data_IF_035021973074
#
_entry.id   IF_035021973074
#
_cell.length_a   1.000
_cell.length_b   1.000
_cell.length_c   1.000
_cell.angle_alpha   90.00
_cell.angle_beta   90.00
_cell.angle_gamma   90.00
#
_symmetry.space_group_name_H-M   'P 1'
#
loop_
_entity.id
_entity.type
_entity.pdbx_description
1 polymer ?
#
# COMPACT_ATOMS: atom_id res chain seq x y z
N UNK A 1 -27.40 2.76 18.37
CA UNK A 1 -26.69 2.32 16.48
C UNK A 1 -26.05 1.12 16.70
N UNK A 2 -26.55 -0.07 16.06
CA UNK A 2 -26.49 -1.23 16.46
C UNK A 2 -24.84 -1.88 15.23
N UNK A 3 -24.40 -2.56 16.08
CA UNK A 3 -22.86 -2.87 15.41
C UNK A 3 -23.17 -3.64 14.06
N UNK A 4 -24.22 -4.05 13.79
CA UNK A 4 -24.97 -5.10 12.59
C UNK A 4 -25.36 -4.44 11.35
N UNK A 5 -24.75 -3.84 11.00
CA UNK A 5 -24.23 -3.14 9.42
C UNK A 5 -23.12 -3.59 9.09
N UNK A 6 -22.39 -3.67 9.47
CA UNK A 6 -20.91 -4.20 9.10
C UNK A 6 -20.96 -5.71 8.31
N UNK A 7 -20.64 -5.76 7.21
CA UNK A 7 -20.45 -7.03 6.87
C UNK A 7 -19.57 -8.36 7.23
N UNK A 8 -19.91 -9.49 7.29
CA UNK A 8 -19.37 -10.16 7.95
C UNK A 8 -17.79 -9.98 7.72
N UNK A 9 -16.96 -10.00 8.76
CA UNK A 9 -15.36 -9.63 8.51
C UNK A 9 -14.37 -10.70 8.30
N UNK A 10 -15.09 -11.51 7.81
CA UNK A 10 -13.93 -13.19 7.05
C UNK A 10 -13.08 -12.48 6.28
N UNK A 11 -12.83 -11.19 5.42
CA UNK A 11 -12.24 -10.79 5.26
C UNK A 11 -10.37 -11.04 6.31
N UNK A 12 -11.30 -9.94 7.32
CA UNK A 12 -9.92 -10.24 8.55
C UNK A 12 -9.80 -11.83 9.19
N UNK A 13 -10.04 -12.43 9.03
CA UNK A 13 -9.52 -14.00 9.20
C UNK A 13 -8.90 -14.50 8.64
N UNK A 14 -7.93 -15.18 8.38
CA UNK A 14 -6.52 -15.91 7.39
C UNK A 14 -7.42 -17.06 6.48
N UNK A 15 -7.26 -16.47 5.12
CA UNK A 15 -8.01 -17.46 4.45
C UNK A 15 -7.33 -19.02 4.37
N UNK A 16 -8.13 -19.50 5.33
CA UNK A 16 -8.05 -20.65 5.42
C UNK A 16 -8.70 -21.83 4.65
N UNK A 17 -9.54 -21.63 3.84
CA UNK A 17 -10.63 -22.15 3.12
C UNK A 17 -9.83 -22.48 1.94
N UNK A 18 -10.72 -23.18 0.91
CA UNK A 18 -10.25 -23.59 -0.56
C UNK A 18 -9.96 -22.45 -1.19
N UNK A 19 -8.89 -22.12 -2.36
CA UNK A 19 -8.66 -21.06 -3.11
C UNK A 19 -9.80 -20.69 -3.93
N UNK A 20 -10.27 -19.63 -3.54
CA UNK A 20 -11.73 -18.83 -4.94
C UNK A 20 -10.97 -18.64 -5.64
N UNK A 21 -11.38 -19.33 -7.00
CA UNK A 21 -10.91 -19.34 -8.24
C UNK A 21 -11.06 -18.02 -9.01
N UNK A 22 -12.35 -16.97 -8.57
CA UNK A 22 -12.57 -15.64 -9.05
C UNK A 22 -11.63 -14.73 -8.64
N UNK A 23 -10.95 -15.10 -6.94
CA UNK A 23 -10.12 -14.44 -6.32
C UNK A 23 -8.86 -14.89 -7.16
N UNK A 24 -8.16 -15.77 -7.67
CA UNK A 24 -7.16 -16.46 -8.60
C UNK A 24 -7.36 -15.80 -9.18
N UNK A 25 -7.90 -15.88 -10.49
CA UNK A 25 -8.11 -15.33 -11.76
C UNK A 25 -7.24 -14.19 -11.43
N UNK A 26 -7.96 -12.65 -10.33
CA UNK A 26 -7.63 -11.68 -10.33
C UNK A 26 -6.15 -11.69 -9.73
N UNK A 27 -5.42 -12.32 -8.60
CA UNK A 27 -4.35 -12.17 -8.16
C UNK A 27 -2.85 -12.52 -9.34
N UNK A 28 -3.77 -13.38 -10.51
CA UNK A 28 -2.09 -13.56 -11.36
C UNK A 28 -2.11 -12.26 -12.03
N UNK A 29 -2.31 -11.57 -11.95
CA UNK A 29 -2.29 -9.93 -12.89
C UNK A 29 -1.52 -8.99 -11.68
N UNK A 30 -1.85 -9.42 -10.33
CA UNK A 30 -0.75 -8.25 -9.86
C UNK A 30 0.67 -8.43 -9.70
N UNK A 31 0.76 -7.31 -10.27
CA UNK A 31 2.27 -7.05 -10.16
C UNK A 31 2.79 -6.87 -8.78
N UNK A 32 3.58 -8.08 -8.07
CA UNK A 32 4.36 -7.54 -6.77
C UNK A 32 5.23 -7.23 -6.65
N UNK A 33 6.18 -6.85 -7.92
CA UNK A 33 7.98 -6.65 -7.32
C UNK A 33 7.86 -5.16 -7.07
N UNK A 34 7.51 -4.03 -6.73
CA UNK A 34 7.44 -2.99 -5.91
C UNK A 34 6.98 -3.50 -5.05
N UNK A 35 6.06 -4.26 -4.19
CA UNK A 35 5.67 -4.54 -2.86
C UNK A 35 6.27 -5.25 -2.40
N UNK A 36 7.28 -6.34 -3.06
CA UNK A 36 8.16 -7.04 -2.38
C UNK A 36 9.32 -6.25 -2.03
N UNK A 37 9.64 -5.79 -3.28
CA UNK A 37 11.14 -4.53 -2.99
C UNK A 37 11.11 -3.78 -1.81
N UNK A 38 9.80 -2.85 -1.37
CA UNK A 38 9.34 -2.34 -0.12
C UNK A 38 9.71 -3.13 0.71
N UNK A 39 9.35 -4.12 0.85
CA UNK A 39 8.71 -5.26 2.15
C UNK A 39 10.18 -5.42 2.71
N UNK A 40 11.16 -5.61 1.33
CA UNK A 40 12.58 -6.17 1.75
C UNK A 40 13.15 -5.14 2.38
N UNK A 41 13.00 -3.88 2.28
CA UNK A 41 13.62 -2.61 3.03
C UNK A 41 13.76 -3.06 4.55
N UNK A 42 14.81 -2.75 4.67
CA UNK A 42 14.95 -1.96 6.22
C UNK A 42 14.65 -0.77 7.31
N UNK A 43 14.47 -0.76 8.09
CA UNK A 43 14.65 0.33 8.89
C UNK A 43 14.69 1.51 8.22
N UNK A 44 16.28 1.95 8.29
CA UNK A 44 17.55 2.63 7.56
C UNK A 44 16.64 3.00 6.86
N UNK A 45 16.94 2.46 5.66
CA UNK A 45 16.33 2.36 4.50
C UNK A 45 14.81 3.22 4.24
N UNK A 46 13.96 2.77 4.86
CA UNK A 46 12.86 3.38 4.77
C UNK A 46 13.01 4.66 5.68
N UNK A 47 13.44 4.95 6.20
CA UNK A 47 13.85 6.42 7.08
C UNK A 47 14.36 7.60 6.02
N UNK A 48 15.69 6.53 5.27
CA UNK A 48 16.24 7.77 3.94
C UNK A 48 14.86 7.54 3.00
N UNK A 49 14.59 6.79 2.40
CA UNK A 49 13.05 7.14 1.78
C UNK A 49 12.04 7.81 1.96
N UNK A 50 12.17 7.61 3.24
CA UNK A 50 10.77 9.05 3.68
C UNK A 50 11.27 10.61 3.64
N UNK A 51 13.08 10.65 4.25
CA UNK A 51 13.72 11.65 3.91
C UNK A 51 13.72 12.23 2.23
N UNK A 52 14.08 11.31 1.81
CA UNK A 52 13.86 11.77 0.13
C UNK A 52 12.52 12.19 -0.05
N UNK A 53 11.74 11.65 0.14
CA UNK A 53 9.94 12.04 0.08
C UNK A 53 9.65 13.28 0.23
N UNK A 54 10.02 13.48 1.39
CA UNK A 54 10.23 14.93 2.48
C UNK A 54 10.82 16.24 1.45
N UNK A 55 11.80 15.90 1.38
CA UNK A 55 12.52 16.83 0.01
C UNK A 55 12.38 17.29 -1.23
N UNK A 56 11.49 15.70 -2.01
CA UNK A 56 11.33 15.63 -3.49
C UNK A 56 9.63 16.87 -3.11
N UNK A 57 8.87 17.03 -1.93
CA UNK A 57 7.48 17.60 -1.36
C UNK A 57 8.32 18.92 -1.59
N UNK A 58 8.97 19.47 -0.48
CA UNK A 58 9.84 20.98 -0.61
C UNK A 58 10.05 21.56 -1.81
N UNK A 59 10.39 20.51 -2.71
CA UNK A 59 10.94 20.77 -4.08
C UNK A 59 10.00 21.19 -4.87
N UNK A 60 8.59 21.13 -4.76
CA UNK A 60 7.46 20.90 -5.54
C UNK A 60 6.40 21.78 -5.19
N UNK A 61 6.60 22.45 -3.76
CA UNK A 61 6.36 23.66 -3.40
C UNK A 61 7.17 24.43 -3.53
N UNK A 62 8.11 24.81 -3.60
CA UNK A 62 9.20 25.75 -3.87
C UNK A 62 8.73 25.57 -5.61
N UNK A 63 8.87 25.08 -6.54
CA UNK A 63 8.22 25.72 -7.70
C UNK A 63 7.12 25.89 -7.81
N UNK A 64 5.96 25.34 -6.92
CA UNK A 64 4.59 25.78 -7.41
C UNK A 64 4.52 27.03 -6.52
N UNK A 65 5.27 28.02 -5.99
CA UNK A 65 5.28 29.24 -5.58
C UNK A 65 5.84 30.42 -6.31
N UNK A 66 6.97 29.60 -7.49
CA UNK A 66 7.60 30.53 -8.25
C UNK A 66 7.08 30.62 -9.38
N UNK A 67 5.68 29.98 -9.43
CA UNK A 67 4.66 29.99 -10.51
C UNK A 67 3.97 31.26 -10.95
N UNK A 68 3.34 31.16 -9.55
CA UNK A 68 2.24 32.40 -8.99
C UNK A 68 3.24 34.10 -8.65
#
# INVERSE_FOLDING_TARGET
MGMSEFPDPSWAEPATGEPDPVIDAYKRDVDRTLLRANLARTVEERLQNLARLQRFGEELRRAGRALR
#
